data_IF_960462398692
#
_entry.id   IF_960462398692
#
_cell.length_a   1.000
_cell.length_b   1.000
_cell.length_c   1.000
_cell.angle_alpha   90.00
_cell.angle_beta   90.00
_cell.angle_gamma   90.00
#
_symmetry.space_group_name_H-M   'P 1'
#
loop_
_entity.id
_entity.type
_entity.pdbx_description
1 polymer ?
#
# COMPACT_ATOMS: atom_id res chain seq x y z
N UNK A 1 -13.88 -0.14 47.26
CA UNK A 1 -14.06 1.14 46.24
C UNK A 1 -13.34 1.97 45.72
N UNK A 2 -13.43 2.11 44.40
CA UNK A 2 -12.63 2.30 44.01
C UNK A 2 -13.12 4.06 43.90
N UNK A 3 -11.87 5.04 44.46
CA UNK A 3 -11.83 6.66 44.62
C UNK A 3 -12.24 6.78 43.37
N UNK A 4 -13.28 7.74 43.33
CA UNK A 4 -13.47 8.68 42.19
C UNK A 4 -12.17 9.57 41.53
N UNK A 5 -11.27 9.83 42.38
CA UNK A 5 -10.24 10.58 41.97
C UNK A 5 -9.21 9.88 41.06
N UNK A 6 -9.01 8.67 41.71
CA UNK A 6 -8.22 7.38 41.06
C UNK A 6 -8.45 7.10 39.64
N UNK A 7 -10.33 7.20 39.50
CA UNK A 7 -10.84 6.95 37.88
C UNK A 7 -10.26 8.03 37.42
N UNK A 8 -10.39 9.34 37.63
CA UNK A 8 -10.60 10.73 36.84
C UNK A 8 -9.06 10.28 36.57
N UNK A 9 -8.15 9.90 36.75
CA UNK A 9 -6.59 10.07 36.69
C UNK A 9 -5.96 8.58 35.65
N UNK A 10 -6.50 7.31 35.42
CA UNK A 10 -6.58 6.83 34.89
C UNK A 10 -7.65 7.10 33.30
N UNK A 11 -8.75 7.44 33.44
CA UNK A 11 -9.30 8.34 31.81
C UNK A 11 -8.13 9.30 31.58
N UNK A 12 -7.76 10.20 32.24
CA UNK A 12 -7.24 11.42 31.73
C UNK A 12 -6.05 10.41 30.54
N UNK A 13 -5.01 9.85 32.05
CA UNK A 13 -4.02 8.86 30.89
C UNK A 13 -4.48 7.88 30.18
N UNK A 14 -5.39 7.54 29.79
CA UNK A 14 -5.85 6.95 28.63
C UNK A 14 -5.95 8.04 27.59
N UNK A 15 -6.85 9.03 28.00
CA UNK A 15 -6.59 10.41 26.88
C UNK A 15 -5.73 10.98 26.28
N UNK A 16 -4.68 11.05 27.28
CA UNK A 16 -2.97 11.49 27.18
C UNK A 16 -2.42 10.59 25.96
N UNK A 17 -2.73 9.30 26.27
CA UNK A 17 -1.99 8.28 25.12
C UNK A 17 -2.97 8.23 23.88
N UNK A 18 -3.98 8.50 23.81
CA UNK A 18 -4.81 8.51 22.71
C UNK A 18 -4.60 9.68 21.92
N UNK A 19 -4.03 10.91 22.59
CA UNK A 19 -3.41 12.08 22.29
C UNK A 19 -2.14 12.02 21.42
N UNK A 20 -1.13 11.60 22.10
CA UNK A 20 -0.15 10.99 21.88
C UNK A 20 0.02 9.80 20.23
N UNK A 21 -0.98 9.17 20.50
CA UNK A 21 -0.80 8.34 19.32
C UNK A 21 -1.41 8.81 17.91
N UNK A 22 -2.11 9.99 18.15
CA UNK A 22 -2.78 10.62 17.17
C UNK A 22 -1.84 11.52 16.63
N UNK A 23 -0.59 12.53 17.96
CA UNK A 23 0.30 13.37 17.24
C UNK A 23 0.89 12.64 16.57
N UNK A 24 1.58 10.95 16.55
CA UNK A 24 2.84 10.59 16.13
C UNK A 24 1.88 10.03 15.02
N UNK A 25 0.88 9.97 14.41
CA UNK A 25 0.45 9.73 12.71
C UNK A 25 1.16 11.01 11.95
N UNK A 26 1.21 11.93 12.27
CA UNK A 26 1.36 13.10 11.69
C UNK A 26 0.21 14.13 10.60
N UNK A 27 -1.02 13.26 10.85
CA UNK A 27 -2.28 13.78 10.29
C UNK A 27 -3.39 14.79 10.45
N UNK A 28 -2.87 15.25 11.92
CA UNK A 28 -3.81 16.09 12.58
C UNK A 28 -4.15 17.39 11.89
N UNK A 29 -5.18 17.49 11.60
CA UNK A 29 -5.82 19.05 10.85
C UNK A 29 -6.38 20.05 12.61
N UNK A 30 -6.22 21.10 12.43
CA UNK A 30 -6.74 21.67 13.34
C UNK A 30 -8.05 21.50 14.09
N UNK A 31 -8.99 21.41 13.43
CA UNK A 31 -10.25 21.04 13.38
C UNK A 31 -10.55 19.68 14.42
N UNK A 32 -9.59 18.62 13.75
CA UNK A 32 -9.58 17.46 14.26
C UNK A 32 -9.05 17.56 15.91
N UNK A 33 -8.04 18.22 16.09
CA UNK A 33 -7.70 18.65 17.27
C UNK A 33 -8.59 19.36 18.25
N UNK A 34 -9.39 20.26 17.98
CA UNK A 34 -10.44 21.08 18.60
C UNK A 34 -11.73 20.68 18.98
N UNK A 35 -12.18 19.31 17.94
CA UNK A 35 -13.08 18.21 18.33
C UNK A 35 -12.92 17.43 19.34
N UNK A 36 -11.57 16.47 19.25
CA UNK A 36 -10.67 15.90 19.84
C UNK A 36 -11.01 16.19 21.65
N UNK A 37 -9.97 17.88 21.40
CA UNK A 37 -10.27 18.18 22.82
C UNK A 37 -11.64 18.29 23.73
N UNK A 38 -12.20 18.58 22.43
CA UNK A 38 -14.18 18.71 23.57
C UNK A 38 -14.26 17.71 24.17
N UNK A 39 -14.53 16.65 23.09
CA UNK A 39 -15.03 14.90 23.45
C UNK A 39 -14.12 14.65 24.55
N UNK A 40 -12.75 15.01 24.90
CA UNK A 40 -11.39 14.81 26.29
C UNK A 40 -12.61 15.57 27.30
N UNK A 41 -12.67 16.94 27.01
CA UNK A 41 -13.25 17.85 28.45
C UNK A 41 -14.61 17.09 28.55
N UNK A 42 -15.31 16.63 27.97
CA UNK A 42 -17.01 16.28 27.95
C UNK A 42 -16.70 14.75 28.97
N UNK A 43 -16.10 13.80 28.04
CA UNK A 43 -15.37 12.88 29.12
C UNK A 43 -15.28 12.97 30.73
N UNK A 44 -14.06 14.02 30.88
CA UNK A 44 -13.66 14.04 32.40
C UNK A 44 -14.78 15.37 33.04
N UNK A 45 -15.76 15.39 32.24
CA UNK A 45 -16.58 16.19 33.06
C UNK A 45 -17.86 15.17 33.54
N UNK A 46 -18.17 13.98 32.71
CA UNK A 46 -18.99 13.23 32.65
C UNK A 46 -19.90 12.92 34.26
N UNK A 47 -20.75 13.26 35.04
CA UNK A 47 -21.30 13.10 35.88
C UNK A 47 -21.19 11.54 36.73
N UNK A 48 -21.71 10.83 35.80
CA UNK A 48 -21.81 9.37 36.31
C UNK A 48 -20.17 8.56 35.63
N UNK A 49 -19.73 7.43 35.93
CA UNK A 49 -19.10 6.83 35.63
C UNK A 49 -19.37 5.77 34.41
N UNK A 50 -20.58 5.42 34.34
CA UNK A 50 -20.49 4.74 32.90
C UNK A 50 -20.84 5.82 31.85
N UNK A 51 -21.39 6.67 31.97
CA UNK A 51 -21.52 7.72 31.03
C UNK A 51 -20.15 8.22 30.85
N UNK A 52 -18.97 8.53 31.60
CA UNK A 52 -17.54 8.67 31.08
C UNK A 52 -16.84 7.40 30.85
N UNK A 53 -17.44 6.29 30.48
CA UNK A 53 -16.72 4.88 29.80
C UNK A 53 -17.00 5.09 28.38
N UNK A 54 -18.58 5.06 28.42
CA UNK A 54 -19.71 5.07 27.41
C UNK A 54 -18.52 5.99 26.13
N UNK A 55 -18.82 7.86 26.59
CA UNK A 55 -17.93 8.21 25.82
C UNK A 55 -16.44 7.90 25.45
N UNK A 56 -15.80 7.41 26.37
CA UNK A 56 -14.41 6.92 25.62
C UNK A 56 -14.48 5.88 25.20
N UNK A 57 -15.06 4.74 24.78
CA UNK A 57 -15.51 3.59 23.89
C UNK A 57 -15.84 4.26 22.64
N UNK A 58 -16.94 5.05 22.69
CA UNK A 58 -17.59 5.37 21.52
C UNK A 58 -15.74 6.54 20.36
N UNK A 59 -15.21 7.33 21.40
CA UNK A 59 -14.17 7.61 21.10
C UNK A 59 -13.12 6.97 20.51
N UNK A 60 -13.22 5.98 21.15
CA UNK A 60 -11.89 4.65 20.83
C UNK A 60 -12.10 4.01 19.61
N UNK A 61 -13.69 3.82 19.53
CA UNK A 61 -14.09 3.13 18.05
C UNK A 61 -14.16 4.07 16.76
N UNK A 62 -14.02 5.32 17.24
CA UNK A 62 -14.39 6.07 15.80
C UNK A 62 -12.78 6.75 15.54
N UNK A 63 -11.74 6.44 16.58
CA UNK A 63 -10.61 7.19 16.43
C UNK A 63 -9.73 5.76 15.60
N UNK A 64 -10.09 4.67 15.97
CA UNK A 64 -9.45 3.73 15.24
C UNK A 64 -10.52 3.55 13.63
N UNK A 65 -11.46 3.48 13.33
CA UNK A 65 -12.17 3.51 12.15
C UNK A 65 -11.40 4.85 11.41
N UNK A 66 -10.75 6.07 11.95
CA UNK A 66 -10.47 7.37 11.70
C UNK A 66 -8.98 6.46 11.10
N UNK A 67 -8.14 6.65 11.72
CA UNK A 67 -6.43 5.39 11.48
C UNK A 67 -6.46 4.71 10.80
N UNK A 68 -7.75 3.68 10.63
CA UNK A 68 -7.68 2.53 9.37
C UNK A 68 -8.23 3.02 8.43
N UNK A 69 -9.08 3.90 8.20
CA UNK A 69 -9.27 4.57 6.53
C UNK A 69 -8.59 5.68 6.13
N UNK A 70 -7.54 6.40 7.08
CA UNK A 70 -5.95 7.31 6.91
C UNK A 70 -5.22 6.06 6.07
N UNK A 71 -4.96 4.86 6.74
CA UNK A 71 -4.04 4.33 6.46
C UNK A 71 -4.01 3.20 4.85
N UNK A 72 -5.93 3.19 4.81
CA UNK A 72 -6.18 2.86 3.58
C UNK A 72 -6.08 3.88 2.69
N UNK A 73 -6.37 4.98 2.88
CA UNK A 73 -5.69 6.13 1.80
C UNK A 73 -4.81 6.31 1.20
N UNK A 74 -3.95 6.04 2.27
CA UNK A 74 -2.39 5.77 2.02
C UNK A 74 -1.69 5.01 1.30
N UNK A 75 -2.55 3.72 1.76
CA UNK A 75 -2.07 2.66 1.08
C UNK A 75 -2.24 2.20 -0.50
N UNK A 76 -3.33 2.94 -1.05
CA UNK A 76 -4.18 2.99 -2.67
C UNK A 76 -3.18 4.21 -2.92
N UNK A 77 -2.55 5.10 -2.54
CA UNK A 77 -1.72 6.28 -3.35
C UNK A 77 -0.36 6.03 -3.46
N UNK A 78 0.13 4.65 -2.01
CA UNK A 78 1.70 4.33 -2.51
C UNK A 78 1.48 3.29 -3.78
N UNK A 79 0.21 2.68 -3.71
CA UNK A 79 -0.01 1.49 -4.93
C UNK A 79 -0.05 1.99 -6.14
N UNK A 80 -0.62 3.08 -6.48
CA UNK A 80 -1.18 4.17 -7.84
C UNK A 80 0.55 4.78 -8.15
N UNK A 81 1.45 5.12 -6.85
CA UNK A 81 2.54 5.98 -7.40
C UNK A 81 3.31 4.79 -8.32
N UNK A 82 3.50 3.51 -7.39
CA UNK A 82 4.20 2.44 -7.39
C UNK A 82 3.65 1.71 -8.85
N UNK A 83 2.44 1.49 -9.31
CA UNK A 83 2.36 1.37 -10.66
C UNK A 83 2.69 2.13 -11.79
N UNK A 84 2.55 3.60 -11.68
CA UNK A 84 3.07 4.39 -12.41
C UNK A 84 4.69 4.12 -12.59
N UNK A 85 5.38 3.80 -11.38
CA UNK A 85 6.68 3.60 -11.68
C UNK A 85 7.18 2.73 -12.30
N UNK A 86 6.44 1.22 -11.74
CA UNK A 86 6.74 0.38 -13.17
C UNK A 86 6.61 0.49 -14.48
N UNK A 87 5.40 1.15 -14.68
CA UNK A 87 4.48 1.61 -16.13
C UNK A 87 5.92 2.58 -16.70
N UNK A 88 6.82 3.18 -16.23
CA UNK A 88 7.37 3.94 -16.44
C UNK A 88 9.24 3.63 -16.67
N UNK A 89 9.04 2.03 -16.14
CA UNK A 89 10.56 1.53 -15.64
C UNK A 89 10.73 -0.08 -16.28
N UNK A 90 9.37 -0.66 -16.48
CA UNK A 90 9.45 -2.16 -17.19
C UNK A 90 10.60 -2.65 -17.53
N UNK A 91 10.97 -2.16 -18.96
CA UNK A 91 12.19 -2.35 -19.64
C UNK A 91 12.94 -2.30 -18.71
N UNK A 92 13.85 -1.50 -17.77
CA UNK A 92 14.66 -1.39 -16.68
C UNK A 92 15.48 -2.97 -16.18
N UNK A 93 16.31 -3.21 -16.33
CA UNK A 93 16.47 -5.31 -15.89
C UNK A 93 16.64 -5.02 -14.69
N UNK A 94 17.30 -3.57 -13.93
CA UNK A 94 17.38 -3.50 -12.91
C UNK A 94 16.52 -3.09 -11.93
N UNK A 95 14.73 -3.20 -12.59
CA UNK A 95 14.06 -2.99 -11.88
C UNK A 95 13.98 -3.65 -10.87
N UNK A 96 13.75 -3.08 -9.41
CA UNK A 96 13.18 -4.02 -8.28
C UNK A 96 12.88 -3.68 -7.04
N UNK A 97 12.49 -4.11 -5.78
CA UNK A 97 11.38 -3.69 -4.91
C UNK A 97 12.38 -2.54 -4.22
N UNK A 98 13.75 -2.63 -4.18
CA UNK A 98 14.58 -1.63 -3.44
C UNK A 98 13.80 -0.44 -4.78
N UNK A 99 14.49 -0.30 -5.54
CA UNK A 99 14.30 0.84 -6.55
C UNK A 99 12.70 2.03 -6.17
N UNK A 100 11.95 1.05 -6.06
CA UNK A 100 10.35 1.78 -6.01
C UNK A 100 10.17 2.02 -4.85
N UNK A 101 10.84 1.54 -3.47
CA UNK A 101 11.16 1.81 -1.80
C UNK A 101 11.87 3.25 -1.79
N UNK A 102 13.02 3.06 -2.82
CA UNK A 102 13.60 4.63 -2.15
C UNK A 102 12.93 5.48 -3.34
N UNK A 103 12.39 4.95 -4.40
CA UNK A 103 11.48 6.68 -4.88
C UNK A 103 10.23 6.84 -4.11
N UNK A 104 9.41 5.96 -3.35
CA UNK A 104 8.52 6.32 -2.51
C UNK A 104 9.06 6.87 -1.36
N UNK A 105 10.12 6.64 -0.61
CA UNK A 105 10.65 6.80 0.62
C UNK A 105 10.07 6.02 1.64
N UNK A 106 9.85 4.83 1.23
CA UNK A 106 9.39 3.70 2.09
C UNK A 106 10.18 2.68 2.48
N UNK A 107 10.12 2.18 3.64
CA UNK A 107 10.58 0.66 3.98
C UNK A 107 10.00 -0.28 3.11
N UNK A 108 10.95 -1.31 2.74
CA UNK A 108 10.85 -2.80 1.93
C UNK A 108 9.27 -3.57 2.28
N UNK A 109 9.53 -3.47 3.84
CA UNK A 109 8.38 -4.34 4.57
C UNK A 109 7.53 -3.55 4.35
N UNK A 110 6.89 -2.46 4.89
CA UNK A 110 5.54 -1.95 4.61
C UNK A 110 5.10 -1.39 3.34
N UNK A 111 6.21 -1.75 2.18
CA UNK A 111 5.40 -1.43 1.21
C UNK A 111 4.95 -2.39 0.99
N UNK A 112 5.78 -3.72 0.96
CA UNK A 112 5.44 -4.82 0.80
C UNK A 112 3.74 -5.43 0.64
N UNK A 113 3.65 -5.08 2.18
CA UNK A 113 2.46 -5.29 3.07
C UNK A 113 1.37 -4.21 2.08
N UNK A 114 1.04 -3.33 2.09
CA UNK A 114 0.84 -2.18 1.29
C UNK A 114 0.22 -2.43 -0.14
N UNK A 115 1.28 -3.04 -1.01
CA UNK A 115 1.07 -3.01 -1.89
C UNK A 115 0.65 -4.55 -2.55
N UNK A 116 0.66 -5.19 -1.50
CA UNK A 116 -0.11 -6.74 -2.09
C UNK A 116 -1.48 -6.49 -1.19
N UNK A 117 -1.75 -5.41 -0.30
CA UNK A 117 -3.05 -5.24 -0.06
C UNK A 117 -3.69 -4.45 -0.88
N UNK A 118 -3.21 -3.83 -1.24
CA UNK A 118 -4.31 -2.62 -2.73
C UNK A 118 -4.32 -3.25 -4.21
N UNK A 119 -3.53 -4.21 -4.22
CA UNK A 119 -3.16 -5.20 -5.56
C UNK A 119 -3.82 -6.71 -5.97
N UNK A 120 -3.55 -7.32 -4.64
CA UNK A 120 -3.81 -8.54 -4.32
C UNK A 120 -2.57 -9.51 -4.77
N UNK A 121 -1.20 -8.48 -5.64
CA UNK A 121 -0.09 -9.40 -5.75
C UNK A 121 0.93 -8.41 -5.28
N UNK A 122 2.13 -9.28 -5.49
CA UNK A 122 3.12 -9.17 -5.31
C UNK A 122 4.17 -7.63 -6.00
N UNK A 123 4.77 -6.84 -5.78
CA UNK A 123 5.67 -5.94 -7.02
C UNK A 123 5.75 -6.71 -7.67
N UNK A 124 7.05 -7.93 -7.49
CA UNK A 124 7.57 -8.57 -8.52
C UNK A 124 6.80 -9.50 -9.37
N UNK A 125 5.14 -10.14 -9.01
CA UNK A 125 4.18 -10.40 -9.76
C UNK A 125 3.87 -9.27 -10.88
N UNK A 126 3.59 -8.40 -10.35
CA UNK A 126 3.01 -7.15 -11.32
C UNK A 126 3.68 -6.94 -12.18
N UNK A 127 5.41 -6.39 -12.21
CA UNK A 127 6.24 -5.93 -12.95
C UNK A 127 6.22 -7.28 -14.18
N UNK A 128 6.37 -8.35 -13.39
CA UNK A 128 6.27 -9.74 -14.76
C UNK A 128 4.98 -9.71 -15.85
N UNK A 129 3.98 -9.44 -14.94
CA UNK A 129 2.72 -9.43 -15.70
C UNK A 129 3.35 -8.10 -16.38
N UNK A 130 3.12 -7.08 -16.44
CA UNK A 130 3.35 -5.74 -17.56
C UNK A 130 4.84 -6.58 -18.57
N UNK A 131 5.87 -6.72 -18.09
CA UNK A 131 6.76 -7.31 -19.08
C UNK A 131 6.01 -8.58 -19.56
N UNK A 132 5.32 -9.10 -19.49
CA UNK A 132 4.47 -9.97 -20.30
C UNK A 132 3.90 -9.86 -20.93
N UNK A 133 2.65 -8.74 -20.95
CA UNK A 133 2.15 -8.44 -21.43
C UNK A 133 2.45 -7.16 -22.85
N UNK A 134 3.86 -6.43 -22.52
CA UNK A 134 4.02 -5.66 -23.07
C UNK A 134 5.10 -6.52 -24.26
N UNK A 135 5.52 -7.64 -23.96
CA UNK A 135 6.06 -8.50 -25.01
C UNK A 135 4.99 -8.83 -25.99
N UNK A 136 3.79 -9.30 -25.46
CA UNK A 136 3.10 -9.54 -26.23
C UNK A 136 2.25 -8.39 -27.55
N UNK A 137 1.92 -7.57 -27.13
CA UNK A 137 2.13 -6.54 -27.93
C UNK A 137 3.23 -6.13 -28.92
N UNK A 138 4.87 -6.54 -28.43
CA UNK A 138 5.53 -6.44 -29.43
C UNK A 138 5.83 -7.64 -30.40
N UNK A 139 5.25 -8.84 -30.31
CA UNK A 139 5.19 -10.16 -30.94
C UNK A 139 4.05 -9.64 -31.90
N UNK A 140 3.03 -8.74 -31.58
CA UNK A 140 1.60 -9.55 -32.23
C UNK A 140 2.08 -7.90 -33.42
N UNK A 141 3.22 -6.85 -33.05
CA UNK A 141 3.03 -5.74 -33.82
C UNK A 141 4.14 -5.29 -34.42
N UNK A 142 5.17 -5.91 -34.23
CA UNK A 142 6.83 -5.90 -34.95
C UNK A 142 7.77 -6.97 -35.23
N UNK A 143 8.17 -6.86 -36.35
CA UNK A 143 8.65 -7.49 -36.59
C UNK A 143 10.46 -8.09 -35.82
N UNK A 144 10.06 -7.86 -34.81
CA UNK A 144 11.52 -7.72 -33.56
C UNK A 144 11.67 -9.40 -32.90
N UNK A 145 12.97 -9.61 -33.09
CA UNK A 145 13.29 -11.31 -32.74
C UNK A 145 13.34 -11.17 -31.28
N UNK A 146 13.23 -12.38 -30.47
CA UNK A 146 12.54 -12.77 -29.21
C UNK A 146 14.17 -12.25 -28.39
N UNK A 147 15.21 -12.06 -28.71
CA UNK A 147 16.65 -11.47 -28.25
C UNK A 147 16.19 -9.76 -28.45
N UNK A 148 15.63 -9.38 -29.12
CA UNK A 148 15.18 -7.72 -29.27
C UNK A 148 14.00 -7.36 -27.89
N UNK A 149 13.02 -8.62 -28.05
CA UNK A 149 11.89 -8.14 -27.05
C UNK A 149 12.78 -8.20 -25.89
N UNK A 150 12.77 -9.22 -25.40
CA UNK A 150 13.82 -9.98 -24.69
C UNK A 150 14.50 -8.44 -23.37
N UNK A 151 14.98 -7.57 -24.17
CA UNK A 151 15.61 -6.51 -23.46
C UNK A 151 14.86 -4.95 -24.02
N UNK A 152 14.06 -5.10 -24.70
CA UNK A 152 12.91 -3.84 -24.37
C UNK A 152 11.71 -4.41 -23.66
N UNK A 153 11.75 -5.53 -23.02
CA UNK A 153 10.68 -5.45 -21.90
C UNK A 153 11.51 -6.00 -20.79
N UNK A 154 12.71 -5.83 -20.25
CA UNK A 154 13.90 -5.59 -18.91
C UNK A 154 14.43 -6.93 -18.84
N UNK A 155 14.74 -7.34 -19.63
CA UNK A 155 15.09 -9.01 -19.42
C UNK A 155 16.89 -9.21 -20.18
N UNK A 156 17.38 -9.35 -19.49
CA UNK A 156 19.17 -9.61 -19.65
C UNK A 156 19.17 -10.57 -20.43
N UNK A 157 18.64 -11.95 -20.12
CA UNK A 157 18.88 -13.17 -20.67
C UNK A 157 17.33 -13.60 -21.53
N UNK A 158 17.78 -13.60 -22.82
CA UNK A 158 16.78 -14.23 -24.04
C UNK A 158 16.18 -15.42 -23.55
N UNK A 159 17.02 -16.47 -23.01
CA UNK A 159 16.74 -17.38 -22.93
C UNK A 159 15.76 -18.16 -21.63
N UNK A 160 16.37 -17.34 -20.18
CA UNK A 160 15.17 -16.92 -19.46
C UNK A 160 14.05 -15.91 -19.78
N UNK A 161 13.71 -15.02 -20.47
CA UNK A 161 12.87 -14.11 -21.03
C UNK A 161 11.70 -15.43 -21.52
N UNK A 162 12.40 -16.38 -22.24
CA UNK A 162 11.65 -17.32 -22.90
C UNK A 162 10.64 -18.35 -22.36
N UNK A 163 11.60 -18.68 -20.99
CA UNK A 163 11.24 -20.00 -19.71
C UNK A 163 9.69 -18.75 -19.59
N UNK A 164 10.22 -17.60 -18.89
CA UNK A 164 9.42 -17.09 -18.01
C UNK A 164 7.90 -16.87 -18.94
N UNK A 165 8.01 -16.52 -19.98
CA UNK A 165 7.26 -15.88 -21.40
C UNK A 165 5.83 -17.57 -21.21
N UNK A 166 6.51 -18.40 -21.56
CA UNK A 166 5.88 -19.92 -21.85
C UNK A 166 4.95 -20.20 -20.44
N UNK A 167 6.05 -19.82 -19.23
CA UNK A 167 5.28 -20.31 -17.96
C UNK A 167 4.14 -19.19 -17.67
N UNK A 168 3.87 -17.94 -18.70
CA UNK A 168 2.98 -16.55 -17.96
C UNK A 168 2.05 -17.44 -19.79
N UNK A 169 2.27 -17.36 -20.05
CA UNK A 169 1.13 -17.68 -21.65
C UNK A 169 1.12 -18.77 -21.75
N UNK A 170 1.49 -19.99 -21.61
CA UNK A 170 1.81 -21.37 -22.09
C UNK A 170 1.95 -21.60 -23.60
N UNK A 171 2.73 -20.73 -24.25
CA UNK A 171 3.74 -21.08 -25.10
C UNK A 171 4.13 -20.41 -25.28
N UNK A 172 5.85 -20.75 -26.21
CA UNK A 172 6.85 -19.73 -26.62
C UNK A 172 6.68 -18.70 -27.08
N UNK A 173 7.37 -17.59 -27.00
CA UNK A 173 7.13 -16.23 -27.79
C UNK A 173 7.21 -16.82 -29.24
N UNK A 174 7.60 -17.73 -30.32
CA UNK A 174 7.87 -18.05 -31.13
C UNK A 174 6.60 -18.74 -31.87
N UNK A 175 5.68 -19.45 -30.48
CA UNK A 175 4.81 -20.22 -30.96
C UNK A 175 3.96 -18.79 -30.81
N UNK A 176 3.98 -18.41 -29.96
CA UNK A 176 2.85 -17.09 -29.70
C UNK A 176 2.70 -16.40 -31.00
N UNK A 177 4.01 -15.32 -31.76
CA UNK A 177 4.16 -14.82 -32.72
C UNK A 177 3.17 -15.21 -33.73
N UNK A 178 4.14 -16.54 -34.23
CA UNK A 178 2.93 -17.66 -35.49
C UNK A 178 1.75 -17.68 -35.49
N UNK A 179 1.26 -17.49 -34.28
CA UNK A 179 -0.30 -17.67 -34.09
C UNK A 179 -1.05 -16.85 -34.27
N UNK A 180 -0.43 -15.66 -33.97
CA UNK A 180 -1.06 -14.26 -33.64
C UNK A 180 -1.43 -13.40 -34.93
N UNK A 181 0.01 -13.81 -36.23
CA UNK A 181 0.41 -13.07 -37.16
C UNK A 181 -0.24 -13.97 -38.57
N UNK A 182 -0.77 -14.81 -37.93
CA UNK A 182 -1.94 -16.04 -38.76
C UNK A 182 -3.21 -15.02 -39.33
#
# INVERSE_FOLDING_TARGET
MCDRQSIGTVLQRIADAIRELCKNTGMETQQEREERGQILRDILSAGEMEEALHLLCEYCIETGRRLDNQKNVRGKKYAVLAMDYIEKNFDNCDLNLQSVCSYLNISPSRFSSIFKEATGFTFMDVVSRIRMQKAKEFLENTDLKNYEIAEKVGFNDPHYFSIAFKKAIGKTPTEYAKEMRK
#
